data_IF_215794705548
#
_entry.id   IF_215794705548
#
_cell.length_a   1.000
_cell.length_b   1.000
_cell.length_c   1.000
_cell.angle_alpha   90.00
_cell.angle_beta   90.00
_cell.angle_gamma   90.00
#
_symmetry.space_group_name_H-M   'P 1'
#
loop_
_entity.id
_entity.type
_entity.pdbx_description
1 polymer ?
#
# COMPACT_ATOMS: atom_id res chain seq x y z
N UNK A 1 -10.42 -21.69 9.82
CA UNK A 1 -10.95 -20.49 8.79
C UNK A 1 -9.80 -19.61 8.05
N UNK A 2 -10.02 -19.55 6.56
CA UNK A 2 -9.55 -19.04 5.79
C UNK A 2 -8.59 -17.99 6.30
N UNK A 3 -7.53 -18.14 6.33
CA UNK A 3 -6.35 -17.06 6.52
C UNK A 3 -6.83 -16.03 5.54
N UNK A 4 -7.11 -15.15 5.19
CA UNK A 4 -7.92 -13.89 4.47
C UNK A 4 -6.15 -12.79 4.73
N UNK A 5 -5.77 -13.26 2.96
CA UNK A 5 -4.22 -12.78 3.42
C UNK A 5 -4.99 -11.00 3.31
N UNK A 6 -4.41 -10.43 3.82
CA UNK A 6 -4.56 -9.07 4.15
C UNK A 6 -3.66 -8.45 2.98
N UNK A 7 -3.92 -8.28 1.49
CA UNK A 7 -3.02 -7.53 1.18
C UNK A 7 -2.79 -5.74 1.30
N UNK A 8 -1.95 -5.98 2.15
CA UNK A 8 -1.51 -4.85 2.44
C UNK A 8 -1.00 -4.15 1.64
N UNK A 9 -0.12 -4.20 0.58
CA UNK A 9 0.60 -3.22 -0.88
C UNK A 9 -0.59 -3.65 -2.41
N UNK A 10 -0.58 -2.45 -2.73
CA UNK A 10 -1.59 -2.70 -4.32
C UNK A 10 -0.53 -2.54 -5.58
N UNK A 11 0.55 -2.62 -5.02
CA UNK A 11 1.77 -2.82 -6.31
C UNK A 11 2.73 -3.47 -6.44
N UNK A 12 2.41 -5.08 -5.64
CA UNK A 12 3.26 -5.92 -5.77
C UNK A 12 3.28 -6.78 -7.26
N UNK A 13 4.30 -7.30 -7.33
CA UNK A 13 4.25 -8.46 -8.96
C UNK A 13 3.45 -9.11 -9.22
N UNK A 14 2.33 -9.83 -8.36
CA UNK A 14 1.11 -10.40 -8.80
C UNK A 14 0.04 -9.95 -9.45
N UNK A 15 -0.04 -8.19 -8.63
CA UNK A 15 -1.34 -7.60 -9.14
C UNK A 15 -0.89 -6.84 -10.60
N UNK A 16 0.76 -6.82 -10.87
CA UNK A 16 0.93 -6.59 -12.11
C UNK A 16 0.57 -7.38 -13.13
N UNK A 17 1.25 -8.46 -12.94
CA UNK A 17 0.97 -10.12 -13.47
C UNK A 17 -0.75 -9.94 -13.86
N UNK A 18 -1.87 -9.97 -12.69
CA UNK A 18 -2.58 -10.01 -13.18
C UNK A 18 -3.37 -9.26 -14.00
N UNK A 19 -2.94 -8.17 -13.49
CA UNK A 19 -3.00 -6.61 -14.32
C UNK A 19 -3.18 -7.08 -16.17
N UNK A 20 -1.91 -7.29 -16.41
CA UNK A 20 -1.17 -7.51 -17.96
C UNK A 20 -1.54 -8.60 -18.08
N UNK A 21 -2.09 -10.17 -17.79
CA UNK A 21 -2.65 -10.74 -18.31
C UNK A 21 -4.35 -10.97 -18.14
N UNK A 22 -4.66 -9.70 -18.07
CA UNK A 22 -5.94 -9.71 -18.03
C UNK A 22 -6.57 -9.00 -19.36
N UNK A 23 -7.95 -9.55 -19.55
CA UNK A 23 -8.15 -8.75 -20.86
C UNK A 23 -8.53 -7.13 -20.83
N UNK A 24 -8.02 -6.95 -22.13
CA UNK A 24 -7.90 -5.34 -21.99
C UNK A 24 -9.65 -4.63 -21.95
N UNK A 25 -10.58 -5.37 -21.93
CA UNK A 25 -12.18 -5.38 -22.16
C UNK A 25 -12.52 -5.00 -20.18
N UNK A 26 -11.59 -5.86 -19.56
CA UNK A 26 -12.33 -6.34 -18.45
C UNK A 26 -11.56 -4.88 -17.24
N UNK A 27 -12.74 -5.00 -16.45
CA UNK A 27 -11.97 -4.06 -15.13
C UNK A 27 -11.05 -4.84 -14.27
N UNK A 28 -9.92 -4.45 -13.61
CA UNK A 28 -9.20 -4.92 -12.51
C UNK A 28 -9.15 -3.94 -11.68
N UNK A 29 -9.08 -4.37 -10.21
CA UNK A 29 -9.40 -3.07 -8.96
C UNK A 29 -8.10 -4.11 -8.19
N UNK A 30 -7.02 -3.60 -7.65
CA UNK A 30 -6.05 -4.27 -6.39
C UNK A 30 -6.73 -4.28 -5.15
N UNK A 31 -7.53 -2.76 -5.09
CA UNK A 31 -7.63 -2.31 -4.02
C UNK A 31 -9.31 -2.91 -3.48
N UNK A 32 -9.81 -4.31 -4.55
CA UNK A 32 -11.13 -4.79 -4.00
C UNK A 32 -11.24 -5.41 -2.82
N UNK A 33 -10.21 -5.80 -2.36
CA UNK A 33 -9.98 -6.43 -0.43
C UNK A 33 -10.13 -5.24 0.56
N UNK A 34 -9.39 -4.00 0.24
CA UNK A 34 -9.33 -2.94 1.41
C UNK A 34 -11.25 -2.57 1.25
N UNK A 35 -11.91 -2.24 -0.39
CA UNK A 35 -13.08 -2.08 -0.57
C UNK A 35 -14.11 -3.17 0.71
N UNK A 36 -13.94 -4.44 0.61
CA UNK A 36 -14.52 -5.11 1.01
C UNK A 36 -14.38 -5.12 2.58
N UNK A 37 -13.22 -5.02 3.11
CA UNK A 37 -13.21 -4.76 4.55
C UNK A 37 -14.27 -3.86 4.84
N UNK A 38 -14.04 -2.25 4.02
CA UNK A 38 -15.05 -0.81 4.57
C UNK A 38 -16.90 -1.46 4.57
N UNK A 39 -16.93 -2.14 3.83
CA UNK A 39 -18.39 -2.76 3.50
C UNK A 39 -18.78 -3.70 4.38
N UNK A 40 -17.67 -4.71 5.21
CA UNK A 40 -17.65 -5.23 5.99
C UNK A 40 -18.19 -4.66 7.56
N UNK A 41 -17.53 -3.35 7.58
CA UNK A 41 -17.45 -2.22 8.84
C UNK A 41 -19.05 -1.86 8.55
N UNK A 42 -19.10 -1.31 7.11
CA UNK A 42 -20.99 -0.90 7.41
C UNK A 42 -21.92 -2.00 7.66
N UNK A 43 -21.54 -3.36 7.20
CA UNK A 43 -22.78 -4.19 7.65
C UNK A 43 -22.94 -4.13 9.16
N UNK A 44 -21.93 -4.35 10.03
CA UNK A 44 -21.83 -4.86 11.36
C UNK A 44 -22.05 -3.05 12.23
N UNK A 45 -21.93 -1.72 11.33
CA UNK A 45 -22.60 -0.90 12.02
C UNK A 45 -23.47 -0.30 11.66
N UNK A 46 -24.45 -0.88 10.84
CA UNK A 46 -25.74 -0.37 10.51
C UNK A 46 -25.42 0.87 9.20
N UNK A 47 -24.16 0.79 8.93
CA UNK A 47 -23.90 1.75 7.85
C UNK A 47 -23.33 3.19 8.22
N UNK A 48 -22.88 3.26 9.89
CA UNK A 48 -22.14 3.93 10.12
C UNK A 48 -20.56 4.45 9.69
N UNK A 49 -20.80 5.35 9.36
CA UNK A 49 -19.69 5.90 7.95
C UNK A 49 -18.41 6.30 9.09
N UNK A 50 -18.66 7.03 10.01
CA UNK A 50 -17.84 7.11 10.98
C UNK A 50 -16.57 6.69 11.82
N UNK A 51 -17.71 5.59 12.13
CA UNK A 51 -17.20 4.07 12.63
C UNK A 51 -16.13 3.34 11.47
N UNK A 52 -16.11 3.96 10.68
CA UNK A 52 -15.22 2.98 9.10
C UNK A 52 -14.32 3.77 8.40
N UNK A 53 -14.42 5.06 8.61
CA UNK A 53 -12.97 5.79 8.19
C UNK A 53 -11.98 5.27 8.11
N UNK A 54 -11.09 4.69 8.71
CA UNK A 54 -9.75 4.23 8.67
C UNK A 54 -9.86 2.96 7.19
N UNK A 55 -10.69 2.45 7.49
CA UNK A 55 -11.31 1.49 6.32
C UNK A 55 -11.33 1.54 5.20
N UNK A 56 -11.94 2.82 4.91
CA UNK A 56 -11.99 3.68 3.43
C UNK A 56 -10.66 4.79 3.12
N UNK A 57 -9.97 4.88 3.98
CA UNK A 57 -8.91 5.59 3.83
C UNK A 57 -8.04 4.83 3.53
N UNK A 58 -7.84 3.88 3.83
CA UNK A 58 -7.02 2.59 3.40
C UNK A 58 -7.51 2.36 2.18
N UNK A 59 -8.95 2.08 1.55
CA UNK A 59 -9.00 1.97 0.15
C UNK A 59 -8.41 3.44 -0.67
N UNK A 60 -8.66 4.45 -0.25
CA UNK A 60 -8.40 5.70 -0.70
C UNK A 60 -6.79 5.60 -1.30
N UNK A 61 -6.08 5.06 -0.14
CA UNK A 61 -4.68 5.40 0.20
C UNK A 61 -3.93 4.12 -1.26
N UNK A 62 -4.28 3.37 -0.97
CA UNK A 62 -4.35 1.83 -2.36
C UNK A 62 -4.25 2.16 -3.61
N UNK A 63 -5.46 2.45 -3.73
CA UNK A 63 -6.43 3.79 -5.20
C UNK A 63 -5.33 4.60 -5.43
N UNK A 64 -4.46 4.96 -4.59
CA UNK A 64 -4.19 6.16 -4.83
C UNK A 64 -2.71 6.19 -5.16
N UNK A 65 -1.92 5.27 -4.52
CA UNK A 65 -0.53 4.30 -4.83
C UNK A 65 -0.30 3.67 -6.23
N UNK A 66 -1.51 3.12 -6.53
CA UNK A 66 -1.80 2.69 -7.91
C UNK A 66 -1.88 3.09 -9.13
N UNK A 67 -2.77 4.36 -8.49
CA UNK A 67 -3.08 5.22 -9.67
C UNK A 67 -1.49 6.01 -9.88
N UNK A 68 -0.73 6.29 -8.91
CA UNK A 68 0.23 7.03 -9.21
C UNK A 68 1.61 6.51 -9.94
N UNK A 69 2.16 4.64 -9.25
CA UNK A 69 2.52 4.07 -9.90
C UNK A 69 2.56 4.01 -11.58
N UNK A 70 1.18 3.54 -11.65
CA UNK A 70 0.57 3.70 -13.32
C UNK A 70 0.82 4.91 -13.86
N UNK A 71 0.34 6.19 -13.62
CA UNK A 71 1.32 7.07 -14.43
C UNK A 71 2.68 7.24 -13.94
N UNK A 72 3.60 7.02 -13.23
CA UNK A 72 5.14 7.21 -12.85
C UNK A 72 5.73 6.15 -14.62
N UNK A 73 5.30 4.75 -14.43
CA UNK A 73 5.53 3.82 -15.16
C UNK A 73 5.36 4.62 -16.75
N UNK A 74 4.10 5.18 -17.14
CA UNK A 74 3.68 5.72 -17.88
C UNK A 74 4.79 6.96 -18.23
N UNK A 75 5.11 7.97 -17.63
CA UNK A 75 5.51 9.07 -17.40
C UNK A 75 7.37 8.25 -18.43
N UNK A 76 7.96 7.46 -16.79
CA UNK A 76 9.14 6.78 -17.37
C UNK A 76 9.44 6.93 -19.16
N UNK A 77 8.35 5.79 -19.31
CA UNK A 77 8.14 4.91 -20.56
C UNK A 77 7.79 5.93 -21.77
N UNK A 78 7.38 6.99 -21.35
CA UNK A 78 7.08 8.08 -22.10
C UNK A 78 8.73 9.16 -22.20
N UNK A 79 9.15 9.41 -21.31
CA UNK A 79 10.54 10.06 -21.17
C UNK A 79 11.55 9.13 -21.68
N UNK A 80 11.66 7.79 -21.33
CA UNK A 80 12.74 7.12 -22.33
C UNK A 80 12.53 6.97 -23.65
N UNK A 81 11.36 6.99 -24.34
CA UNK A 81 10.82 6.91 -25.35
C UNK A 81 11.54 8.46 -25.86
N UNK A 82 11.31 9.45 -25.41
CA UNK A 82 11.92 10.60 -25.95
C UNK A 82 13.72 10.87 -25.89
N UNK A 83 14.38 9.57 -25.71
CA UNK A 83 15.90 9.68 -25.50
C UNK A 83 16.47 10.63 -24.02
N UNK A 84 15.16 11.32 -23.40
CA UNK A 84 16.03 12.17 -21.99
C UNK A 84 16.05 10.55 -21.07
N UNK A 85 17.57 10.44 -21.11
CA UNK A 85 18.52 9.84 -19.97
C UNK A 85 18.42 10.49 -18.46
N UNK A 86 17.45 10.43 -17.99
CA UNK A 86 16.83 10.79 -16.32
C UNK A 86 18.22 9.60 -16.08
N UNK A 87 19.76 10.47 -15.22
CA UNK A 87 20.74 9.55 -14.97
C UNK A 87 20.17 8.96 -13.79
N UNK A 88 21.11 7.66 -13.62
CA UNK A 88 20.29 6.55 -12.72
C UNK A 88 20.50 7.52 -10.83
N UNK A 89 19.43 8.03 -10.30
CA UNK A 89 18.86 7.55 -9.28
C UNK A 89 17.50 6.92 -9.21
N UNK A 90 17.76 5.53 -9.02
CA UNK A 90 16.81 4.74 -8.94
C UNK A 90 15.36 4.82 -7.98
N UNK A 91 14.14 5.28 -8.52
CA UNK A 91 13.34 5.70 -7.24
C UNK A 91 13.33 4.10 -6.63
N UNK A 92 13.87 3.53 -5.53
CA UNK A 92 13.65 2.85 -4.35
C UNK A 92 11.78 2.78 -4.51
N UNK A 93 11.36 2.37 -4.47
CA UNK A 93 9.79 2.39 -3.95
C UNK A 93 10.17 0.94 -3.01
N UNK A 94 10.65 1.60 -2.17
CA UNK A 94 11.19 1.08 -0.60
C UNK A 94 9.98 2.15 0.16
N UNK A 95 9.16 2.00 0.65
CA UNK A 95 8.24 2.71 1.20
C UNK A 95 9.33 2.74 2.57
N UNK A 96 8.96 3.71 3.21
CA UNK A 96 9.82 4.28 4.36
C UNK A 96 9.03 3.69 5.50
N UNK A 97 9.54 3.90 6.79
CA UNK A 97 10.47 4.78 7.46
C UNK A 97 10.69 4.01 8.72
N UNK A 98 12.31 4.46 8.67
CA UNK A 98 13.28 4.65 10.07
C UNK A 98 12.67 5.59 11.13
N UNK A 99 13.01 4.88 12.87
CA UNK A 99 13.48 5.83 13.90
C UNK A 99 11.99 6.35 15.01
N UNK A 100 12.78 5.36 16.38
CA UNK A 100 12.54 6.20 17.26
C UNK A 100 14.11 5.60 18.45
N UNK A 101 15.30 6.17 18.25
CA UNK A 101 15.51 7.48 18.91
C UNK A 101 16.04 6.43 20.95
N UNK A 102 17.02 7.05 21.14
CA UNK A 102 18.07 6.58 22.56
C UNK A 102 16.96 6.81 23.42
N UNK A 103 17.74 5.97 24.10
CA UNK A 103 17.23 6.64 25.85
C UNK A 103 18.30 6.12 27.05
N UNK A 104 19.30 6.51 27.11
CA UNK A 104 20.68 6.48 28.15
C UNK A 104 19.78 6.57 29.47
N UNK A 105 19.84 5.80 30.46
CA UNK A 105 19.12 6.31 31.79
C UNK A 105 19.83 4.75 32.92
N UNK A 106 20.65 5.07 33.85
CA UNK A 106 20.48 3.84 34.92
C UNK A 106 19.89 4.43 36.01
N UNK A 107 19.48 3.20 36.70
CA UNK A 107 19.31 2.93 38.26
C UNK A 107 18.94 1.58 38.43
N UNK A 108 20.26 0.56 39.19
CA UNK A 108 20.40 0.50 40.48
C UNK A 108 19.48 -0.47 41.17
N UNK A 109 19.48 -1.92 42.37
CA UNK A 109 19.03 -2.60 43.24
C UNK A 109 19.55 -4.43 42.58
N UNK A 110 20.33 -4.87 42.95
CA UNK A 110 20.33 -5.08 44.33
C UNK A 110 20.09 -6.67 44.85
N UNK A 111 20.62 -7.36 45.09
CA UNK A 111 20.56 -8.77 45.52
C UNK A 111 21.53 -9.79 45.59
N UNK A 112 21.79 -10.14 46.76
CA UNK A 112 23.19 -10.71 47.61
C UNK A 112 22.80 -11.92 47.91
N UNK A 113 23.66 -13.31 47.94
CA UNK A 113 23.77 -14.41 48.69
C UNK A 113 22.30 -15.48 48.55
#
# INVERSE_FOLDING_TARGET
MPEIQYRENPVDEDTKRQFDTKETSKFYDPCQDAANRSLKCLRRNMGDREMCTDYFQAYRDCKKKWVEERKTERWKKAMGSLGFKIGDDSPESSSSSSSATAASGSTTTGGEK
#
